data_IF_601730991911
#
_entry.id   IF_601730991911
#
_cell.length_a   1.000
_cell.length_b   1.000
_cell.length_c   1.000
_cell.angle_alpha   90.00
_cell.angle_beta   90.00
_cell.angle_gamma   90.00
#
_symmetry.space_group_name_H-M   'P 1'
#
loop_
_entity.id
_entity.type
_entity.pdbx_description
1 polymer ?
#
# COMPACT_ATOMS: atom_id res chain seq x y z
N UNK A 1 -27.77 11.37 42.86
CA UNK A 1 -27.67 12.14 42.02
C UNK A 1 -26.27 12.48 41.23
N UNK A 2 -26.38 11.56 40.08
CA UNK A 2 -24.81 11.82 39.35
C UNK A 2 -24.79 13.05 38.76
N UNK A 3 -23.73 13.80 39.55
CA UNK A 3 -23.48 15.23 38.86
C UNK A 3 -22.14 14.89 38.00
N UNK A 4 -22.70 14.54 36.43
CA UNK A 4 -21.77 14.73 35.14
C UNK A 4 -21.20 15.96 34.88
N UNK A 5 -19.82 16.21 35.55
CA UNK A 5 -19.45 17.28 35.21
C UNK A 5 -19.58 17.54 33.27
N UNK A 6 -20.19 18.00 32.99
CA UNK A 6 -19.88 17.98 31.16
C UNK A 6 -18.87 19.00 30.94
N UNK A 7 -17.41 18.29 30.96
CA UNK A 7 -16.22 19.12 30.88
C UNK A 7 -15.99 19.52 29.08
N UNK A 8 -16.65 20.61 28.82
CA UNK A 8 -17.06 20.83 27.52
C UNK A 8 -15.46 21.40 27.67
N UNK A 9 -14.64 21.07 26.61
CA UNK A 9 -13.09 21.55 26.16
C UNK A 9 -13.38 23.14 25.27
N UNK A 10 -12.80 23.95 25.56
CA UNK A 10 -12.60 25.36 24.54
C UNK A 10 -12.68 24.83 22.89
N UNK A 11 -13.08 25.64 22.44
CA UNK A 11 -13.11 25.17 20.91
C UNK A 11 -11.26 25.52 20.34
N UNK A 12 -10.29 26.40 20.89
CA UNK A 12 -8.95 26.17 20.53
C UNK A 12 -8.54 25.39 20.88
N UNK A 13 -8.95 24.33 22.20
CA UNK A 13 -8.14 22.98 21.96
C UNK A 13 -8.56 21.94 21.40
N UNK A 14 -9.72 22.07 21.25
CA UNK A 14 -10.33 21.10 19.92
C UNK A 14 -9.58 21.12 18.88
N UNK A 15 -9.59 22.73 18.31
CA UNK A 15 -8.88 22.92 17.04
C UNK A 15 -7.33 22.60 17.12
N UNK A 16 -6.70 22.82 18.11
CA UNK A 16 -5.27 22.56 18.23
C UNK A 16 -5.52 20.74 18.35
N UNK A 17 -6.18 19.82 18.98
CA UNK A 17 -5.99 18.19 19.13
C UNK A 17 -6.01 18.38 17.49
N UNK A 18 -7.39 18.61 16.58
CA UNK A 18 -7.58 18.04 15.49
C UNK A 18 -6.58 18.34 14.41
N UNK A 19 -5.56 19.26 14.83
CA UNK A 19 -4.72 20.38 14.06
C UNK A 19 -3.15 18.90 14.14
N UNK A 20 -2.98 18.86 15.45
CA UNK A 20 -1.49 17.92 15.79
C UNK A 20 -2.02 16.36 15.15
N UNK A 21 -3.57 15.91 15.52
CA UNK A 21 -3.75 15.04 14.45
C UNK A 21 -4.16 14.55 12.87
N UNK A 22 -3.72 15.60 12.27
CA UNK A 22 -3.75 16.01 11.05
C UNK A 22 -5.12 15.57 10.75
N UNK A 23 -6.13 16.09 11.04
CA UNK A 23 -7.29 15.89 10.69
C UNK A 23 -8.30 17.17 10.65
N UNK A 24 -9.39 17.70 9.94
CA UNK A 24 -9.67 18.53 9.36
C UNK A 24 -11.57 17.74 9.84
N UNK A 25 -12.06 18.53 10.17
CA UNK A 25 -13.66 18.34 10.56
C UNK A 25 -14.21 19.87 9.52
N UNK A 26 -14.98 19.21 8.82
CA UNK A 26 -16.26 19.60 7.96
C UNK A 26 -17.72 19.15 8.15
N UNK A 27 -18.41 20.70 8.46
CA UNK A 27 -19.87 20.50 8.97
C UNK A 27 -20.49 20.56 7.61
N UNK A 28 -21.68 19.40 7.13
CA UNK A 28 -22.63 19.68 5.90
C UNK A 28 -23.44 20.83 6.30
N UNK A 29 -23.35 21.50 5.49
CA UNK A 29 -24.82 22.82 5.89
C UNK A 29 -25.91 22.30 4.59
N UNK A 30 -26.44 23.24 4.38
CA UNK A 30 -27.71 23.50 3.53
C UNK A 30 -27.35 23.91 2.38
N UNK A 31 -28.07 22.45 1.03
CA UNK A 31 -27.63 22.41 -0.31
C UNK A 31 -26.37 21.47 -0.41
N UNK A 32 -25.99 20.32 0.41
CA UNK A 32 -24.51 20.17 0.64
C UNK A 32 -23.24 20.44 0.43
N UNK A 33 -23.59 21.36 0.37
CA UNK A 33 -21.80 22.11 0.45
C UNK A 33 -21.56 22.04 2.20
N UNK A 34 -20.23 22.18 2.60
CA UNK A 34 -19.92 22.14 3.52
C UNK A 34 -18.93 23.35 4.29
N UNK A 35 -19.19 23.08 5.44
CA UNK A 35 -18.57 24.67 6.02
C UNK A 35 -17.06 23.94 7.33
N UNK A 36 -15.96 24.52 7.33
CA UNK A 36 -15.02 23.98 8.23
C UNK A 36 -15.46 24.53 9.24
N UNK A 37 -15.33 23.42 10.80
CA UNK A 37 -16.01 23.45 11.85
C UNK A 37 -14.87 24.38 12.75
N UNK A 38 -13.69 24.27 12.88
CA UNK A 38 -12.78 24.98 13.53
C UNK A 38 -11.97 26.07 12.29
N UNK A 39 -11.51 26.70 13.14
CA UNK A 39 -11.14 27.95 12.09
C UNK A 39 -10.04 27.80 12.33
N UNK A 40 -9.25 27.83 14.00
CA UNK A 40 -8.02 27.91 13.94
C UNK A 40 -7.57 27.18 14.80
N UNK A 41 -6.21 26.30 15.04
CA UNK A 41 -5.39 26.17 13.88
C UNK A 41 -5.80 24.75 13.26
N UNK A 42 -5.54 24.93 11.67
CA UNK A 42 -6.20 23.93 10.59
C UNK A 42 -4.45 23.12 10.47
N UNK A 43 -4.65 22.30 9.91
CA UNK A 43 -3.36 21.35 9.53
C UNK A 43 -2.80 21.96 8.92
N UNK A 44 -1.02 22.08 8.69
CA UNK A 44 -0.77 23.06 7.50
C UNK A 44 -1.17 22.81 5.90
N UNK A 45 -1.08 21.19 5.71
CA UNK A 45 -1.50 20.52 4.42
C UNK A 45 -2.22 21.05 3.85
N UNK A 46 -4.07 20.88 5.16
CA UNK A 46 -4.91 21.56 4.49
C UNK A 46 -5.00 22.82 4.22
N UNK A 47 -4.35 23.45 4.81
CA UNK A 47 -4.08 25.53 4.32
C UNK A 47 -3.30 25.48 3.24
N UNK A 48 -2.27 24.72 2.78
CA UNK A 48 -1.78 24.44 1.64
C UNK A 48 -2.17 23.98 0.02
N UNK A 49 -3.15 23.05 0.27
CA UNK A 49 -3.74 22.06 -0.40
C UNK A 49 -5.08 22.82 -1.01
N UNK A 50 -5.49 23.72 0.02
CA UNK A 50 -6.98 24.03 0.12
C UNK A 50 -7.11 25.50 0.38
N UNK A 51 -6.30 26.38 0.44
CA UNK A 51 -6.32 27.71 0.28
C UNK A 51 -7.34 28.59 -0.30
N UNK A 52 -7.44 28.42 -1.57
CA UNK A 52 -8.31 28.93 -2.11
C UNK A 52 -10.07 28.38 -1.74
N UNK A 53 -9.88 27.50 -1.28
CA UNK A 53 -11.47 26.84 -0.98
C UNK A 53 -12.41 27.05 0.03
N UNK A 54 -11.28 27.98 1.30
CA UNK A 54 -11.71 27.88 2.55
C UNK A 54 -12.02 29.86 2.78
N UNK A 55 -11.73 30.31 1.84
CA UNK A 55 -11.96 32.11 1.97
C UNK A 55 -13.06 32.60 1.87
N UNK A 56 -13.88 31.33 1.16
CA UNK A 56 -15.03 32.21 0.83
C UNK A 56 -16.41 31.95 1.34
N UNK A 57 -16.12 31.00 2.89
CA UNK A 57 -17.57 29.92 3.37
C UNK A 57 -18.20 28.79 2.55
N UNK A 58 -19.31 28.00 2.69
CA UNK A 58 -19.33 26.61 2.41
C UNK A 58 -19.11 26.30 0.94
N UNK A 59 -18.39 25.12 0.53
CA UNK A 59 -17.99 24.73 -0.15
C UNK A 59 -18.76 23.55 -1.05
N UNK A 60 -18.33 23.26 -2.25
CA UNK A 60 -18.68 22.48 -2.62
C UNK A 60 -17.71 21.11 -3.03
N UNK A 61 -17.81 20.35 -2.17
CA UNK A 61 -16.63 19.30 -1.65
C UNK A 61 -16.41 17.93 -3.38
N UNK A 62 -17.50 18.08 -3.91
CA UNK A 62 -17.24 17.45 -5.76
C UNK A 62 -16.73 18.45 -6.99
N UNK A 63 -17.12 19.81 -6.44
CA UNK A 63 -16.12 20.34 -7.32
C UNK A 63 -14.68 20.73 -6.91
N UNK A 64 -14.59 21.00 -5.42
CA UNK A 64 -12.91 20.85 -5.22
C UNK A 64 -12.21 19.75 -5.22
N UNK A 65 -12.89 18.32 -5.26
CA UNK A 65 -12.00 17.00 -4.96
C UNK A 65 -13.21 16.31 -5.74
N UNK A 66 -13.31 15.99 -6.79
CA UNK A 66 -14.15 15.39 -7.77
C UNK A 66 -13.71 13.79 -7.24
N UNK A 67 -12.58 13.11 -7.07
CA UNK A 67 -12.50 11.91 -6.53
C UNK A 67 -13.49 11.55 -5.05
N UNK A 68 -13.33 12.63 -4.22
CA UNK A 68 -14.25 12.24 -2.78
C UNK A 68 -16.27 11.66 -3.54
N UNK A 69 -16.65 12.13 -4.83
CA UNK A 69 -17.96 11.99 -5.30
C UNK A 69 -18.96 10.47 -5.15
N UNK A 70 -18.18 9.39 -5.48
CA UNK A 70 -18.51 8.38 -4.62
C UNK A 70 -18.66 8.18 -3.46
N UNK A 71 -17.96 8.64 -2.86
CA UNK A 71 -18.14 8.57 -1.24
C UNK A 71 -18.97 9.49 -0.86
N UNK A 72 -19.36 10.49 -1.20
CA UNK A 72 -20.04 11.39 -0.76
C UNK A 72 -21.68 11.07 -1.00
N UNK A 73 -21.33 10.55 -2.35
CA UNK A 73 -22.92 9.94 -2.61
C UNK A 73 -23.34 8.83 -1.51
N UNK A 74 -22.13 8.00 -0.89
CA UNK A 74 -22.51 6.41 -0.09
C UNK A 74 -22.80 7.47 1.22
N UNK A 75 -22.21 8.46 1.50
CA UNK A 75 -22.22 9.51 3.16
C UNK A 75 -23.70 9.83 2.57
N UNK A 76 -24.29 10.68 1.61
CA UNK A 76 -25.71 11.25 1.73
C UNK A 76 -26.85 10.14 2.09
N UNK A 77 -26.83 8.70 1.33
CA UNK A 77 -27.39 7.82 1.79
C UNK A 77 -27.42 7.41 3.12
N UNK A 78 -26.13 7.28 3.96
CA UNK A 78 -26.03 7.04 5.31
C UNK A 78 -26.51 8.49 5.89
N UNK A 79 -26.28 9.45 5.86
CA UNK A 79 -26.74 10.39 6.75
C UNK A 79 -27.93 10.32 6.95
N UNK A 80 -28.75 10.27 5.48
CA UNK A 80 -30.37 10.07 5.58
C UNK A 80 -30.51 9.00 6.29
N UNK A 81 -30.29 8.00 6.57
CA UNK A 81 -30.59 6.95 7.46
C UNK A 81 -30.45 6.55 8.94
N UNK A 82 -29.45 7.09 9.15
CA UNK A 82 -28.47 7.45 10.79
C UNK A 82 -28.25 8.70 11.16
N UNK A 83 -29.32 8.46 12.26
CA UNK A 83 -29.24 9.75 13.43
C UNK A 83 -27.40 9.91 13.79
N UNK A 84 -26.75 8.37 14.17
CA UNK A 84 -25.71 8.63 15.08
C UNK A 84 -24.90 7.30 14.57
N UNK A 85 -23.45 7.34 14.21
CA UNK A 85 -22.82 6.68 13.40
C UNK A 85 -21.70 7.11 12.92
N UNK A 86 -20.73 6.41 12.02
CA UNK A 86 -19.83 6.85 10.85
C UNK A 86 -19.58 5.42 9.93
N UNK A 87 -19.33 6.08 8.56
CA UNK A 87 -18.89 5.14 7.39
C UNK A 87 -17.72 5.64 7.36
N UNK A 88 -16.45 4.68 7.42
CA UNK A 88 -15.39 4.90 6.73
C UNK A 88 -15.11 4.96 5.40
N UNK A 89 -14.64 6.04 4.55
CA UNK A 89 -13.86 5.76 3.13
C UNK A 89 -12.76 5.21 2.33
N UNK A 90 -12.57 4.87 1.86
CA UNK A 90 -11.33 4.82 1.21
C UNK A 90 -9.94 5.96 1.47
N UNK A 91 -9.11 5.28 1.57
CA UNK A 91 -7.81 5.95 0.86
C UNK A 91 -7.55 6.79 0.14
N UNK A 92 -7.51 7.97 -0.79
CA UNK A 92 -7.38 8.55 -1.77
C UNK A 92 -5.85 9.27 -1.76
N UNK A 93 -5.56 9.50 -3.04
CA UNK A 93 -4.44 10.52 -2.86
C UNK A 93 -4.88 11.67 -3.34
N UNK A 94 -4.26 13.01 -3.41
CA UNK A 94 -4.71 14.54 -3.82
C UNK A 94 -3.14 14.91 -4.10
N UNK A 95 -3.06 15.92 -5.33
CA UNK A 95 -1.91 16.53 -5.42
C UNK A 95 -1.94 17.65 -4.42
N UNK A 96 -1.08 17.35 -3.74
CA UNK A 96 -0.25 18.56 -2.89
C UNK A 96 0.67 19.81 -3.41
N UNK A 97 1.01 20.74 -2.70
CA UNK A 97 1.97 21.50 -3.40
C UNK A 97 2.97 21.23 -3.24
N UNK A 98 3.76 21.84 -4.66
CA UNK A 98 5.40 21.36 -4.81
C UNK A 98 5.02 19.35 -5.61
N UNK A 99 3.97 19.39 -6.11
CA UNK A 99 4.39 17.74 -6.81
C UNK A 99 4.03 16.67 -5.65
N UNK A 100 3.91 16.87 -4.13
CA UNK A 100 3.78 15.64 -3.48
C UNK A 100 2.73 15.54 -3.90
N UNK A 101 2.18 13.67 -3.44
CA UNK A 101 1.27 13.26 -3.02
C UNK A 101 0.93 13.27 -1.79
N UNK A 102 -0.62 14.22 -1.57
CA UNK A 102 -1.04 13.62 -0.33
C UNK A 102 -2.06 12.43 -0.21
N UNK A 103 -1.63 11.69 0.75
CA UNK A 103 -2.72 10.27 0.83
C UNK A 103 -3.48 10.62 1.83
N UNK A 104 -4.61 10.53 2.02
CA UNK A 104 -6.18 11.22 2.38
C UNK A 104 -6.80 9.94 2.78
N UNK A 105 -7.69 9.71 3.69
CA UNK A 105 -8.55 9.35 4.45
C UNK A 105 -9.81 10.26 4.36
N UNK A 106 -11.03 9.84 4.17
CA UNK A 106 -12.14 10.25 4.69
C UNK A 106 -12.89 9.47 5.70
N UNK A 107 -13.95 10.10 6.17
CA UNK A 107 -15.03 9.48 7.36
C UNK A 107 -16.22 10.32 7.55
N UNK A 108 -16.90 9.77 6.89
CA UNK A 108 -18.71 10.07 7.14
C UNK A 108 -19.21 10.28 8.57
N UNK A 109 -19.27 11.06 9.17
CA UNK A 109 -20.27 11.38 10.82
C UNK A 109 -21.50 11.76 10.87
N UNK A 110 -22.35 11.46 11.83
CA UNK A 110 -24.03 11.70 11.95
C UNK A 110 -23.59 11.63 13.52
N UNK A 111 -24.02 12.69 13.79
CA UNK A 111 -24.16 12.89 15.43
C UNK A 111 -25.22 14.25 15.77
N UNK A 112 -26.26 13.51 16.07
CA UNK A 112 -27.09 14.45 16.73
C UNK A 112 -27.97 15.12 15.47
N UNK A 113 -28.37 14.78 14.59
CA UNK A 113 -28.84 14.99 13.63
C UNK A 113 -27.97 16.23 12.91
N UNK A 114 -26.51 16.27 12.92
CA UNK A 114 -25.75 17.34 12.30
C UNK A 114 -25.04 15.86 11.44
N UNK A 115 -24.22 16.38 10.45
CA UNK A 115 -23.53 15.84 9.39
C UNK A 115 -21.90 16.36 9.11
N UNK A 116 -20.81 15.01 9.52
CA UNK A 116 -19.67 15.69 9.62
C UNK A 116 -18.87 14.91 8.57
N UNK A 117 -17.86 15.52 8.01
CA UNK A 117 -17.15 14.74 7.08
C UNK A 117 -15.90 15.42 7.44
N UNK A 118 -15.03 14.54 8.42
CA UNK A 118 -13.35 14.20 8.23
C UNK A 118 -13.22 13.53 7.39
N UNK A 119 -11.69 14.26 7.39
CA UNK A 119 -10.68 14.52 6.29
C UNK A 119 -9.38 14.64 7.17
N UNK A 120 -8.92 13.06 7.17
CA UNK A 120 -7.19 13.25 7.83
C UNK A 120 -6.01 12.53 7.05
N UNK A 121 -4.72 12.85 7.02
CA UNK A 121 -3.77 12.53 6.38
C UNK A 121 -3.63 11.27 6.84
N UNK A 122 -2.58 10.27 6.54
CA UNK A 122 -2.31 8.98 6.69
C UNK A 122 -0.79 9.28 6.83
N UNK A 123 -0.24 9.20 7.77
CA UNK A 123 1.11 9.39 8.00
C UNK A 123 1.83 7.94 7.88
N UNK A 124 3.25 8.10 7.07
CA UNK A 124 3.98 7.43 6.83
C UNK A 124 3.05 6.09 5.32
N UNK A 125 2.20 6.98 4.82
CA UNK A 125 1.58 6.21 3.61
C UNK A 125 2.40 5.74 2.43
N UNK A 126 3.76 6.83 2.25
CA UNK A 126 4.30 7.38 1.24
C UNK A 126 5.85 5.67 2.02
N UNK A 127 6.02 5.84 3.20
CA UNK A 127 6.61 4.87 3.59
C UNK A 127 6.35 3.36 3.39
N UNK A 128 4.76 3.24 3.57
CA UNK A 128 4.19 2.06 3.52
C UNK A 128 4.43 1.57 2.19
N UNK A 129 4.35 2.53 1.03
CA UNK A 129 3.98 2.36 -0.27
C UNK A 129 5.46 2.18 -0.73
N UNK A 130 6.51 2.48 -0.35
CA UNK A 130 7.92 2.38 -1.03
C UNK A 130 8.27 0.80 -0.51
N UNK A 131 8.34 0.50 1.02
CA UNK A 131 8.14 -0.74 2.02
C UNK A 131 7.69 -1.69 0.95
N UNK A 132 6.24 -1.86 0.75
CA UNK A 132 5.72 -2.56 -0.52
C UNK A 132 6.37 -2.81 -1.60
N UNK A 133 6.69 -2.01 -2.40
CA UNK A 133 6.95 -1.94 -3.65
C UNK A 133 8.33 -2.69 -3.40
N UNK A 134 9.39 -2.35 -2.70
CA UNK A 134 10.49 -2.57 -2.20
C UNK A 134 10.22 -4.04 -2.15
N UNK A 135 9.11 -4.58 -1.43
CA UNK A 135 8.95 -6.09 -1.06
C UNK A 135 8.67 -6.78 -2.29
N UNK A 136 7.78 -6.31 -3.33
CA UNK A 136 7.84 -6.73 -4.60
C UNK A 136 8.42 -6.78 -5.13
N UNK A 137 9.24 -6.01 -5.58
CA UNK A 137 10.95 -5.37 -6.79
C UNK A 137 11.63 -6.86 -6.07
N UNK A 138 11.98 -7.22 -5.00
CA UNK A 138 12.69 -8.08 -3.92
C UNK A 138 11.84 -9.89 -4.64
N UNK A 139 10.43 -9.75 -4.43
CA UNK A 139 10.11 -10.78 -4.52
C UNK A 139 10.01 -11.15 -6.02
N UNK A 140 9.88 -10.03 -6.89
CA UNK A 140 10.43 -10.31 -8.40
C UNK A 140 11.79 -10.83 -8.98
N UNK A 141 12.93 -9.92 -8.16
CA UNK A 141 14.10 -10.55 -8.12
C UNK A 141 14.33 -12.06 -7.73
N UNK A 142 14.02 -12.48 -6.82
CA UNK A 142 14.11 -13.35 -6.33
C UNK A 142 13.49 -14.53 -7.45
N UNK A 143 12.18 -14.31 -7.51
CA UNK A 143 12.03 -15.09 -8.73
C UNK A 143 12.38 -15.79 -10.17
N UNK A 144 12.78 -14.52 -10.95
CA UNK A 144 13.55 -14.32 -11.79
C UNK A 144 14.97 -15.17 -11.87
N UNK A 145 15.45 -14.90 -10.07
CA UNK A 145 17.10 -15.89 -9.93
C UNK A 145 16.52 -17.33 -9.94
N UNK A 146 15.31 -17.79 -9.36
CA UNK A 146 14.82 -19.31 -9.28
C UNK A 146 14.28 -19.40 -10.58
N UNK A 147 14.00 -19.17 -11.01
CA UNK A 147 13.33 -19.28 -12.71
C UNK A 147 14.90 -19.41 -13.41
N UNK A 148 15.58 -19.14 -13.51
CA UNK A 148 17.56 -18.96 -14.09
C UNK A 148 18.06 -20.26 -13.65
N UNK A 149 18.33 -20.69 -11.81
CA UNK A 149 18.42 -21.53 -11.75
C UNK A 149 17.73 -23.23 -11.84
N UNK A 150 16.30 -23.10 -12.18
CA UNK A 150 15.51 -23.94 -12.63
C UNK A 150 15.79 -24.47 -14.34
N UNK A 151 15.78 -23.11 -14.82
CA UNK A 151 16.47 -23.42 -16.37
C UNK A 151 17.86 -24.01 -16.63
N UNK A 152 18.95 -24.15 -15.62
CA UNK A 152 19.81 -24.97 -15.39
C UNK A 152 19.99 -26.15 -15.40
N UNK A 153 19.09 -26.40 -14.41
CA UNK A 153 19.16 -28.04 -14.06
C UNK A 153 19.62 -29.00 -15.29
N UNK A 154 18.22 -28.88 -16.42
CA UNK A 154 18.54 -29.46 -17.44
C UNK A 154 20.18 -30.00 -18.03
N UNK A 155 20.48 -28.54 -18.65
CA UNK A 155 21.93 -28.62 -19.23
C UNK A 155 22.91 -29.23 -17.92
N UNK A 156 22.49 -29.25 -16.83
CA UNK A 156 23.45 -29.81 -15.87
C UNK A 156 23.17 -31.09 -15.56
N UNK A 157 22.34 -31.90 -15.42
CA UNK A 157 21.56 -33.26 -15.43
C UNK A 157 22.58 -33.96 -16.58
N UNK A 158 22.35 -32.85 -17.95
CA UNK A 158 23.28 -33.32 -19.03
C UNK A 158 24.68 -33.51 -18.58
N UNK A 159 25.16 -32.31 -18.81
CA UNK A 159 26.53 -32.63 -18.23
C UNK A 159 26.90 -33.80 -17.53
N UNK A 160 26.38 -33.36 -15.73
CA UNK A 160 26.71 -34.86 -14.91
C UNK A 160 26.50 -36.38 -15.86
N UNK A 161 25.93 -36.44 -16.51
CA UNK A 161 25.53 -37.97 -17.32
C UNK A 161 26.60 -38.22 -18.14
N UNK A 162 26.66 -37.18 -18.89
CA UNK A 162 28.69 -36.80 -19.74
C UNK A 162 29.69 -37.10 -19.19
N UNK A 163 29.66 -36.42 -18.13
CA UNK A 163 30.89 -37.01 -17.32
C UNK A 163 31.07 -38.07 -16.66
N UNK A 164 29.75 -38.79 -16.31
CA UNK A 164 30.05 -40.15 -15.90
C UNK A 164 29.96 -41.00 -16.98
N UNK A 165 29.53 -40.89 -18.27
CA UNK A 165 29.68 -41.84 -19.52
C UNK A 165 31.21 -42.08 -19.86
N UNK A 166 32.22 -40.84 -19.60
CA UNK A 166 33.32 -41.21 -20.11
C UNK A 166 34.18 -41.75 -19.90
N UNK A 167 34.36 -42.65 -20.53
CA UNK A 167 35.82 -43.95 -20.36
C UNK A 167 36.95 -43.60 -20.12
N UNK A 168 36.92 -43.88 -18.79
CA UNK A 168 38.67 -43.81 -18.23
C UNK A 168 39.64 -44.39 -18.79
N UNK A 169 39.47 -45.48 -19.49
CA UNK A 169 40.56 -46.76 -19.81
C UNK A 169 41.27 -46.54 -20.53
N UNK A 170 41.25 -44.89 -21.71
CA UNK A 170 42.76 -44.58 -22.71
C UNK A 170 42.94 -42.90 -22.00
N UNK A 171 42.44 -42.91 -20.49
CA UNK A 171 43.46 -41.67 -19.94
C UNK A 171 44.32 -42.00 -19.62
N UNK A 172 45.20 -40.59 -20.03
CA UNK A 172 46.43 -40.91 -18.96
C UNK A 172 46.27 -40.18 -17.18
N UNK A 173 46.78 -40.63 -16.13
CA UNK A 173 46.86 -40.68 -14.92
C UNK A 173 46.67 -38.94 -14.66
N UNK A 174 47.14 -38.08 -15.10
CA UNK A 174 46.90 -36.49 -14.58
C UNK A 174 45.17 -36.09 -15.30
N UNK A 175 44.69 -37.34 -16.45
CA UNK A 175 43.61 -36.78 -16.79
C UNK A 175 42.42 -37.38 -16.42
N UNK A 176 42.92 -38.70 -15.71
CA UNK A 176 41.67 -39.13 -14.99
C UNK A 176 41.53 -38.86 -12.90
N UNK A 177 42.70 -38.05 -13.01
CA UNK A 177 42.60 -37.25 -11.72
C UNK A 177 41.84 -35.94 -11.97
N UNK A 178 41.81 -35.19 -13.07
CA UNK A 178 40.84 -34.17 -13.12
C UNK A 178 39.67 -34.66 -13.76
N UNK A 179 39.66 -35.24 -14.21
CA UNK A 179 37.93 -36.06 -14.32
C UNK A 179 37.55 -36.78 -13.18
N UNK A 180 38.12 -37.19 -12.33
CA UNK A 180 37.93 -37.49 -10.73
C UNK A 180 37.15 -36.25 -9.97
N UNK A 181 37.66 -35.16 -10.30
CA UNK A 181 37.20 -33.98 -9.54
C UNK A 181 36.41 -33.23 -10.09
N UNK A 182 36.13 -32.76 -11.18
CA UNK A 182 35.22 -32.89 -12.13
C UNK A 182 33.55 -33.81 -11.14
N UNK A 183 33.76 -34.94 -11.48
CA UNK A 183 32.96 -35.19 -11.18
C UNK A 183 32.32 -34.97 -9.89
N UNK A 184 33.17 -34.70 -8.41
CA UNK A 184 33.16 -34.20 -7.70
C UNK A 184 32.32 -33.17 -7.22
N UNK A 185 32.67 -32.16 -8.35
CA UNK A 185 31.92 -31.03 -8.43
C UNK A 185 30.94 -30.57 -9.06
N UNK A 186 30.82 -31.68 -9.64
CA UNK A 186 29.56 -31.94 -10.42
C UNK A 186 28.74 -32.23 -9.62
N UNK A 187 28.54 -33.22 -8.86
CA UNK A 187 27.78 -33.84 -7.54
C UNK A 187 27.43 -32.74 -6.36
N UNK A 188 28.36 -31.87 -5.89
CA UNK A 188 28.19 -31.02 -4.97
C UNK A 188 26.72 -29.95 -6.00
N UNK A 189 27.35 -29.33 -6.97
CA UNK A 189 26.56 -28.47 -7.56
C UNK A 189 25.01 -29.05 -7.93
N UNK A 190 25.17 -30.57 -7.86
CA UNK A 190 24.04 -30.96 -7.99
C UNK A 190 23.10 -30.67 -7.11
N UNK A 191 23.56 -31.37 -5.86
CA UNK A 191 22.68 -31.45 -4.14
C UNK A 191 22.34 -29.87 -4.20
N UNK A 192 23.36 -28.52 -4.42
CA UNK A 192 23.02 -27.66 -4.10
C UNK A 192 21.49 -27.63 -4.99
N UNK A 193 21.46 -27.71 -6.29
CA UNK A 193 20.26 -27.68 -7.27
C UNK A 193 19.23 -28.29 -6.88
N UNK A 194 19.08 -29.35 -5.89
CA UNK A 194 17.61 -30.28 -5.57
C UNK A 194 17.47 -29.45 -4.49
N UNK A 195 18.67 -29.11 -3.49
CA UNK A 195 18.01 -28.19 -2.05
C UNK A 195 17.27 -26.86 -2.38
N UNK A 196 17.25 -26.40 -3.76
CA UNK A 196 16.51 -25.26 -4.29
C UNK A 196 14.59 -25.71 -4.50
N UNK A 197 13.99 -24.86 -3.84
CA UNK A 197 12.52 -25.05 -4.77
C UNK A 197 12.12 -24.91 -5.82
N UNK A 198 11.32 -26.40 -5.98
CA UNK A 198 11.00 -26.42 -7.13
C UNK A 198 9.79 -25.44 -7.24
N UNK A 199 9.94 -24.71 -8.52
CA UNK A 199 8.66 -23.68 -8.88
C UNK A 199 7.70 -24.64 -9.32
N UNK A 200 6.04 -24.54 -8.93
CA UNK A 200 5.11 -25.07 -9.43
C UNK A 200 4.95 -24.96 -10.56
N UNK A 201 5.07 -26.36 -11.44
CA UNK A 201 4.81 -26.57 -12.84
C UNK A 201 3.60 -25.96 -13.46
N UNK A 202 4.20 -24.93 -14.21
CA UNK A 202 3.36 -24.05 -14.84
C UNK A 202 2.15 -25.23 -15.95
N UNK A 203 1.39 -25.42 -15.05
CA UNK A 203 0.54 -26.06 -16.12
C UNK A 203 0.21 -25.74 -17.40
N UNK A 204 0.78 -25.81 -18.15
CA UNK A 204 0.22 -25.88 -19.64
C UNK A 204 -0.96 -25.78 -19.97
N UNK A 205 -1.77 -24.78 -19.72
CA UNK A 205 -3.14 -25.11 -20.39
C UNK A 205 -3.56 -25.63 -21.63
N UNK A 206 -3.75 -26.43 -21.63
CA UNK A 206 -3.97 -27.08 -23.29
C UNK A 206 -5.58 -26.63 -23.56
N UNK A 207 -5.29 -25.28 -24.33
CA UNK A 207 -6.47 -25.06 -25.09
C UNK A 207 -6.55 -26.18 -26.10
N UNK A 208 -7.86 -26.40 -26.12
CA UNK A 208 -8.62 -27.18 -26.96
C UNK A 208 -9.90 -25.64 -27.63
#
# INVERSE_FOLDING_TARGET
>A
MNNRHNVQLPASILGALMAILDIVVLERVHGGAFRQLSTEPSPSWFSEAFSNVLEGGPVTLTEAFPVLDPFLSEAEVFWSRTAFGRLDGEAFVVGGPGGRNLPLVTVAVALEGRHFLLIHRVAGFDDRQQILQRARERALEHEQVVKRLDGMRRPFERLTRLAGELDTAGLADPQRTRLASLRTELGAIGQVLDQLPKLPGGTTGRRR
#
